data_IF_058561828932
#
_entry.id   IF_058561828932
#
_cell.length_a   1.000
_cell.length_b   1.000
_cell.length_c   1.000
_cell.angle_alpha   90.00
_cell.angle_beta   90.00
_cell.angle_gamma   90.00
#
_symmetry.space_group_name_H-M   'P 1'
#
loop_
_entity.id
_entity.type
_entity.pdbx_description
1 polymer ?
#
# COMPACT_ATOMS: atom_id res chain seq x y z
N UNK A 1 -8.97 -12.28 -11.82
CA UNK A 1 -10.28 -11.55 -11.82
C UNK A 1 -11.21 -12.17 -12.35
N UNK A 2 -12.94 -12.30 -12.38
CA UNK A 2 -13.75 -12.74 -13.21
C UNK A 2 -14.31 -12.03 -13.42
N UNK A 3 -15.35 -11.39 -14.64
CA UNK A 3 -15.79 -10.83 -15.30
C UNK A 3 -16.36 -10.20 -14.41
N UNK A 4 -16.72 -8.30 -14.62
CA UNK A 4 -18.13 -7.75 -14.06
C UNK A 4 -17.72 -7.89 -12.47
N UNK A 5 -16.39 -7.98 -11.69
CA UNK A 5 -15.81 -7.78 -10.31
C UNK A 5 -14.82 -7.10 -10.55
N UNK A 6 -14.90 -6.19 -9.61
CA UNK A 6 -13.80 -5.34 -8.90
C UNK A 6 -13.00 -5.83 -7.98
N UNK A 7 -11.95 -5.46 -7.67
CA UNK A 7 -10.72 -5.90 -6.65
C UNK A 7 -11.38 -4.80 -5.68
N UNK A 8 -11.49 -5.03 -4.14
CA UNK A 8 -12.23 -3.72 -3.16
C UNK A 8 -11.15 -4.42 -1.88
N UNK A 9 -10.58 -3.26 -1.47
CA UNK A 9 -9.85 -3.13 0.07
C UNK A 9 -11.09 -2.63 1.25
N UNK A 10 -11.53 -2.70 2.35
CA UNK A 10 -11.97 -2.56 3.66
C UNK A 10 -11.02 -2.42 4.47
N UNK A 11 -10.64 -1.03 4.61
CA UNK A 11 -10.37 -0.67 5.88
C UNK A 11 -11.20 -0.37 7.04
N UNK A 12 -11.28 -0.56 8.05
CA UNK A 12 -11.89 -0.03 9.59
C UNK A 12 -11.21 0.28 10.36
N UNK A 13 -10.96 1.89 10.34
CA UNK A 13 -10.08 3.22 10.88
C UNK A 13 -10.95 3.12 12.38
N UNK A 14 -9.79 3.68 13.44
CA UNK A 14 -10.45 4.10 14.96
C UNK A 14 -9.62 4.48 15.14
N UNK A 15 -9.51 6.30 15.79
CA UNK A 15 -8.55 6.82 16.32
C UNK A 15 -7.40 6.82 15.56
N UNK A 16 -7.09 6.98 13.94
CA UNK A 16 -6.49 6.79 13.85
C UNK A 16 -5.33 5.56 13.30
N UNK A 17 -5.92 4.50 14.20
CA UNK A 17 -5.43 3.12 13.77
C UNK A 17 -6.44 2.26 13.37
N UNK A 18 -5.26 1.63 12.09
CA UNK A 18 -5.84 0.42 11.37
C UNK A 18 -6.15 -1.04 12.17
N UNK A 19 -7.63 -1.30 12.71
CA UNK A 19 -8.68 -2.19 13.02
C UNK A 19 -8.60 -3.28 12.44
N UNK A 20 -9.07 -3.27 11.08
CA UNK A 20 -9.00 -4.20 10.33
C UNK A 20 -9.05 -4.10 9.32
N UNK A 21 -8.46 -4.88 8.04
CA UNK A 21 -8.37 -4.73 6.37
C UNK A 21 -8.95 -6.33 5.79
N UNK A 22 -10.11 -5.95 5.26
CA UNK A 22 -10.88 -6.85 4.75
C UNK A 22 -10.11 -6.73 2.67
N UNK A 23 -9.75 -7.64 2.32
CA UNK A 23 -9.54 -8.06 0.64
C UNK A 23 -10.54 -9.14 -0.01
N UNK A 24 -11.32 -8.20 -0.88
CA UNK A 24 -12.01 -8.99 -1.94
C UNK A 24 -12.70 -8.65 -3.18
N UNK A 25 -13.11 -9.68 -4.13
CA UNK A 25 -13.31 -9.21 -5.06
C UNK A 25 -15.44 -8.64 -5.00
N UNK A 26 -15.69 -8.07 -5.39
CA UNK A 26 -16.93 -7.74 -5.41
C UNK A 26 -17.83 -6.64 -6.44
N UNK A 27 -18.85 -7.02 -6.77
CA UNK A 27 -19.25 -6.20 -7.76
C UNK A 27 -20.16 -5.13 -7.37
N UNK A 28 -19.45 -3.74 -7.85
CA UNK A 28 -19.97 -2.27 -6.93
C UNK A 28 -20.02 -1.27 -8.21
N UNK A 29 -20.72 -0.40 -7.91
CA UNK A 29 -21.58 0.29 -8.91
C UNK A 29 -21.03 1.32 -8.44
N UNK A 30 -19.63 1.35 -8.77
CA UNK A 30 -18.50 2.46 -8.71
C UNK A 30 -17.16 2.30 -9.71
N UNK A 31 -16.66 3.29 -9.69
CA UNK A 31 -15.27 3.14 -10.59
C UNK A 31 -14.19 3.24 -9.64
N UNK A 32 -12.76 3.32 -10.09
CA UNK A 32 -11.98 3.16 -8.84
C UNK A 32 -11.36 4.50 -8.43
N UNK A 33 -11.14 4.17 -7.24
CA UNK A 33 -11.11 4.99 -5.78
C UNK A 33 -11.09 4.66 -4.67
N UNK A 34 -10.84 5.14 -3.97
CA UNK A 34 -11.30 5.11 -2.23
C UNK A 34 -12.30 6.13 -1.83
N UNK A 35 -13.22 5.00 -1.34
CA UNK A 35 -14.18 6.19 -0.38
C UNK A 35 -14.45 6.06 0.98
N UNK A 36 -14.88 7.17 1.51
CA UNK A 36 -14.97 6.79 3.19
C UNK A 36 -15.84 6.84 3.49
N UNK A 37 -16.27 6.62 4.92
CA UNK A 37 -17.65 6.94 5.64
C UNK A 37 -17.40 6.77 7.35
N UNK A 38 -17.40 8.11 8.02
CA UNK A 38 -17.17 8.06 9.37
C UNK A 38 -18.56 7.64 10.09
N UNK A 39 -18.53 6.61 10.85
CA UNK A 39 -19.78 6.47 11.67
C UNK A 39 -19.65 7.39 13.04
N UNK A 40 -20.71 7.75 13.40
CA UNK A 40 -21.15 8.33 14.64
C UNK A 40 -20.61 8.23 16.06
N UNK A 41 -20.12 6.88 16.24
CA UNK A 41 -18.80 6.23 17.26
C UNK A 41 -17.26 6.66 17.09
N UNK A 42 -17.48 7.69 15.93
CA UNK A 42 -15.90 8.16 15.57
C UNK A 42 -14.70 6.52 14.67
N UNK A 43 -15.73 5.32 14.00
CA UNK A 43 -15.03 4.81 13.17
C UNK A 43 -15.02 5.16 11.75
N UNK A 44 -14.01 4.71 11.08
CA UNK A 44 -13.67 5.68 9.50
C UNK A 44 -13.86 4.02 8.73
N UNK A 45 -14.94 3.76 8.19
CA UNK A 45 -14.47 2.91 7.05
C UNK A 45 -14.05 3.05 5.77
N UNK A 46 -13.52 3.22 5.05
CA UNK A 46 -12.76 2.82 3.71
C UNK A 46 -12.99 2.51 2.75
N UNK A 47 -13.39 2.59 1.82
CA UNK A 47 -13.18 1.19 0.67
C UNK A 47 -12.52 1.62 -0.53
N UNK A 48 -11.50 1.37 -0.53
CA UNK A 48 -10.86 1.48 -2.34
C UNK A 48 -11.53 0.48 -2.89
N UNK A 49 -11.39 1.15 -4.13
CA UNK A 49 -11.61 -0.04 -5.36
C UNK A 49 -10.99 0.05 -6.60
N UNK A 50 -10.52 -1.12 -6.81
CA UNK A 50 -9.70 -1.01 -8.58
C UNK A 50 -9.79 -2.63 -9.20
N UNK A 51 -9.32 -1.78 -10.41
CA UNK A 51 -9.97 -2.94 -11.65
C UNK A 51 -8.14 -3.38 -12.07
N UNK A 52 -8.04 -4.59 -11.73
CA UNK A 52 -6.66 -5.70 -11.95
C UNK A 52 -7.39 -6.87 -12.92
N UNK A 53 -6.35 -6.44 -14.27
CA UNK A 53 -5.97 -7.66 -15.08
C UNK A 53 -6.09 -9.10 -14.72
N UNK A 54 -6.81 -10.04 -15.41
CA UNK A 54 -6.19 -11.03 -15.41
C UNK A 54 -5.12 -11.91 -15.23
N UNK A 55 -4.80 -12.96 -14.39
CA UNK A 55 -3.30 -13.48 -14.45
C UNK A 55 -2.11 -12.06 -13.85
N UNK A 56 -2.67 -11.21 -13.53
CA UNK A 56 -1.67 -10.11 -12.47
C UNK A 56 -2.12 -10.65 -10.67
N UNK A 57 -1.43 -10.06 -10.55
CA UNK A 57 -1.58 -9.73 -8.84
C UNK A 57 -3.04 -8.74 -8.08
N UNK A 58 -3.58 -9.55 -7.06
CA UNK A 58 -4.77 -8.24 -7.15
C UNK A 58 -4.23 -7.05 -6.64
N UNK A 59 -4.52 -5.93 -7.29
CA UNK A 59 -4.35 -4.16 -7.29
C UNK A 59 -5.10 -3.84 -6.00
N UNK A 60 -5.30 -4.47 -5.36
CA UNK A 60 -6.24 -4.20 -3.94
C UNK A 60 -5.57 -5.02 -2.58
N UNK A 61 -4.08 -5.64 -2.76
CA UNK A 61 -3.43 -5.97 -2.06
C UNK A 61 -2.66 -4.76 -0.92
N UNK A 62 -1.60 -5.19 -0.34
CA UNK A 62 -0.87 -4.35 0.50
C UNK A 62 0.21 -3.98 -0.71
N UNK A 63 0.74 -2.23 -0.75
CA UNK A 63 1.78 -1.91 -1.03
C UNK A 63 3.09 -2.55 -1.04
N UNK A 64 3.37 -3.69 -2.04
CA UNK A 64 5.13 -4.47 -1.61
C UNK A 64 5.89 -3.19 -1.56
N UNK A 65 6.30 -3.19 -0.43
CA UNK A 65 7.64 -2.12 -0.29
C UNK A 65 8.77 -2.79 -0.61
N UNK A 66 8.72 -2.53 -1.95
CA UNK A 66 10.23 -3.10 -2.43
C UNK A 66 10.77 -2.19 -1.85
N UNK A 67 12.40 -2.72 -1.57
CA UNK A 67 13.34 -1.59 -1.30
C UNK A 67 13.82 -1.02 -2.82
N UNK A 68 13.12 0.52 -2.42
CA UNK A 68 13.68 1.50 -3.32
C UNK A 68 14.87 1.45 -3.75
N UNK A 69 15.53 1.95 -4.94
CA UNK A 69 16.50 1.46 -5.69
C UNK A 69 17.30 2.99 -5.31
N UNK A 70 16.90 3.82 -4.58
CA UNK A 70 17.06 5.13 -3.53
C UNK A 70 18.26 4.42 -2.28
N UNK A 71 17.40 3.89 -1.77
CA UNK A 71 17.97 3.03 -0.56
C UNK A 71 19.37 2.50 -0.40
N UNK A 72 19.17 1.80 -1.53
CA UNK A 72 20.17 1.03 -2.26
C UNK A 72 21.17 1.82 -2.38
N UNK A 73 21.65 2.67 -3.01
CA UNK A 73 22.71 3.82 -3.51
C UNK A 73 23.15 4.66 -1.94
N UNK A 74 21.77 5.22 -1.60
CA UNK A 74 22.51 5.64 -0.02
C UNK A 74 23.39 4.74 1.26
N UNK A 75 23.19 3.51 1.25
CA UNK A 75 23.88 2.27 1.36
C UNK A 75 25.28 2.39 1.20
N UNK A 76 25.50 2.35 0.20
CA UNK A 76 26.44 2.35 -0.91
C UNK A 76 27.35 3.46 -0.71
N UNK A 77 26.65 4.76 -0.36
CA UNK A 77 27.53 6.05 -0.29
C UNK A 77 27.84 6.14 1.04
N UNK A 78 27.01 5.29 2.22
CA UNK A 78 27.85 5.77 3.57
C UNK A 78 28.71 4.74 3.73
N UNK A 79 28.51 3.69 3.17
CA UNK A 79 29.68 2.65 3.05
C UNK A 79 30.97 2.63 2.53
N UNK A 80 30.85 3.66 1.57
CA UNK A 80 32.35 4.46 0.96
C UNK A 80 32.49 5.45 1.64
N UNK A 81 31.91 6.70 2.29
CA UNK A 81 32.65 7.62 3.34
C UNK A 81 33.07 6.83 4.72
N UNK A 82 32.43 5.81 5.19
CA UNK A 82 33.44 5.51 6.53
C UNK A 82 34.13 4.46 5.99
N UNK A 83 34.40 3.78 4.53
CA UNK A 83 35.66 3.01 4.80
C UNK A 83 36.90 4.40 4.52
N UNK A 84 36.78 5.19 3.52
CA UNK A 84 36.99 6.34 3.38
C UNK A 84 37.63 7.09 4.65
N UNK A 85 37.29 7.39 6.09
CA UNK A 85 37.09 8.18 6.38
C UNK A 85 38.12 7.09 7.88
N UNK A 86 37.62 5.54 7.60
CA UNK A 86 38.62 4.72 8.26
C UNK A 86 40.10 4.12 7.84
N UNK A 87 40.36 5.24 6.04
CA UNK A 87 41.84 4.95 5.95
C UNK A 87 42.40 6.68 5.68
N UNK A 88 41.71 7.34 6.56
CA UNK A 88 42.05 8.71 6.64
C UNK A 88 42.59 9.43 5.07
N UNK A 89 41.71 8.61 4.39
CA UNK A 89 41.66 9.18 2.84
C UNK A 89 41.07 10.79 2.87
N UNK A 90 40.06 10.86 3.53
CA UNK A 90 39.50 12.51 3.81
C UNK A 90 39.46 12.48 4.99
#
# INVERSE_FOLDING_TARGET
MSPGYSCVKFSYIFKGGIQNITYMAAKVNTTNGCYTQTKENGMQVEACVCTSRVGLQPCNGSANNKPTLVMGWALCLIGSYQLLNKYRIL
#
